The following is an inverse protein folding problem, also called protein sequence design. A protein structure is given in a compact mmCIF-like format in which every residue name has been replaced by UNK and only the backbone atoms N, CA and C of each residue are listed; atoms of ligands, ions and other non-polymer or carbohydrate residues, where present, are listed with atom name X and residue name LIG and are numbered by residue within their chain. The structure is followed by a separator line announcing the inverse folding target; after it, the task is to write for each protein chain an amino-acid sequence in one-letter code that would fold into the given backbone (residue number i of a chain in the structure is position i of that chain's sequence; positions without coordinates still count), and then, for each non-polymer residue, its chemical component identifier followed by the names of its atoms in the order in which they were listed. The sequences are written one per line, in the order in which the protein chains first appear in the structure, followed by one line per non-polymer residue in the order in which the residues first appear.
data_IF_957549876436
#
_entry.id   IF_957549876436
#
_cell.length_a   1.000
_cell.length_b   1.000
_cell.length_c   1.000
_cell.angle_alpha   90.00
_cell.angle_beta   90.00
_cell.angle_gamma   90.00
#
_symmetry.space_group_name_H-M   'P 1'
#
loop_
_entity.id
_entity.type
_entity.pdbx_description
1 polymer ?
#
# COMPACT_ATOMS: atom_id res chain seq x y z
N UNK A 1 -22.89 3.49 -5.49
CA UNK A 1 -21.51 4.18 -5.45
C UNK A 1 -20.87 4.28 -4.50
N UNK A 2 -21.61 4.62 -3.30
CA UNK A 2 -21.11 5.36 -2.42
C UNK A 2 -20.92 3.89 -1.19
N UNK A 3 -21.77 3.06 -1.19
CA UNK A 3 -21.68 1.69 -0.50
C UNK A 3 -19.61 1.20 -0.79
N UNK A 4 -19.83 0.99 -2.28
CA UNK A 4 -18.60 0.61 -3.03
C UNK A 4 -17.33 1.32 -2.15
N UNK A 5 -17.27 2.62 -2.52
CA UNK A 5 -16.01 3.08 -1.84
C UNK A 5 -15.87 2.89 -0.25
N UNK A 6 -17.24 2.94 0.34
CA UNK A 6 -16.97 2.57 1.93
C UNK A 6 -16.09 0.88 2.46
N UNK A 7 -16.65 0.02 0.82
CA UNK A 7 -16.55 -0.90 1.33
C UNK A 7 -14.71 -1.02 0.91
N UNK A 8 -14.04 -0.42 0.20
CA UNK A 8 -12.89 -0.34 -0.43
C UNK A 8 -12.60 0.47 0.62
N UNK A 9 -12.55 1.67 1.44
CA UNK A 9 -11.97 2.53 2.47
C UNK A 9 -12.01 1.38 3.80
N UNK A 10 -12.86 0.22 3.86
CA UNK A 10 -12.79 -0.63 4.86
C UNK A 10 -11.68 -1.77 4.79
N UNK A 11 -10.67 -1.65 3.92
CA UNK A 11 -9.64 -2.67 3.08
C UNK A 11 -8.65 -1.80 2.93
N UNK A 12 -8.70 -0.82 2.76
CA UNK A 12 -7.38 0.19 2.05
C UNK A 12 -6.21 -0.32 2.76
N UNK A 13 -5.15 -0.07 2.20
CA UNK A 13 -3.67 -0.41 2.34
C UNK A 13 -3.52 -2.43 2.43
N UNK A 14 -4.71 -2.72 2.59
CA UNK A 14 -4.81 -4.14 2.05
C UNK A 14 -4.86 -5.19 0.80
N UNK A 15 -4.04 -6.51 0.35
CA UNK A 15 -4.07 -6.78 -1.08
C UNK A 15 -5.60 -7.57 -0.77
N UNK A 16 -6.29 -7.46 -1.54
CA UNK A 16 -8.15 -7.84 -1.47
C UNK A 16 -8.42 -8.27 -2.80
N UNK A 17 -8.97 -9.28 -3.11
CA UNK A 17 -9.56 -9.71 -4.46
C UNK A 17 -11.10 -9.02 -4.09
N UNK A 18 -11.95 -8.85 -5.48
CA UNK A 18 -12.94 -8.67 -5.47
C UNK A 18 -13.91 -9.38 -4.67
N UNK A 19 -13.60 -10.71 -4.38
CA UNK A 19 -14.71 -11.16 -3.32
C UNK A 19 -14.46 -11.09 -1.70
N UNK A 20 -13.35 -10.12 -1.59
CA UNK A 20 -13.70 -9.53 0.04
C UNK A 20 -13.57 -8.48 -0.23
N UNK A 21 -13.79 -7.59 -1.40
CA UNK A 21 -14.58 -6.46 -1.09
C UNK A 21 -16.13 -6.51 -1.31
N UNK A 22 -16.57 -7.56 -1.91
CA UNK A 22 -18.07 -8.23 -1.77
C UNK A 22 -18.61 -8.57 -0.51
N UNK A 23 -17.74 -9.13 0.37
CA UNK A 23 -18.35 -9.51 2.03
C UNK A 23 -18.66 -8.06 2.78
N UNK A 24 -18.06 -6.97 2.35
CA UNK A 24 -17.72 -5.27 2.76
C UNK A 24 -19.42 -4.92 2.25
N UNK A 25 -20.08 -5.23 1.42
CA UNK A 25 -20.82 -4.49 0.94
C UNK A 25 -22.34 -5.10 1.41
N UNK A 26 -23.08 -4.08 2.00
CA UNK A 26 -24.45 -4.30 2.57
C UNK A 26 -25.50 -5.44 2.33
N UNK A 27 -25.42 -6.24 2.84
CA UNK A 27 -26.20 -8.05 2.76
C UNK A 27 -27.43 -7.58 1.49
N UNK A 28 -28.35 -6.36 1.85
CA UNK A 28 -29.14 -5.98 1.16
C UNK A 28 -29.57 -6.34 -0.47
N UNK A 29 -27.73 -5.62 -0.67
CA UNK A 29 -27.34 -5.04 -1.55
C UNK A 29 -27.09 -6.30 -2.96
N UNK A 30 -26.53 -7.35 -2.35
CA UNK A 30 -25.67 -8.21 -2.75
C UNK A 30 -26.46 -9.37 -3.68
N UNK A 31 -27.74 -9.67 -3.55
CA UNK A 31 -28.75 -10.57 -4.22
C UNK A 31 -28.91 -9.55 -5.70
N UNK A 32 -28.93 -7.90 -5.37
CA UNK A 32 -28.68 -6.69 -6.84
C UNK A 32 -27.52 -6.82 -7.50
N UNK A 33 -26.25 -7.26 -6.83
CA UNK A 33 -25.33 -6.82 -7.42
C UNK A 33 -24.76 -8.36 -8.18
N UNK A 34 -24.31 -8.17 -9.16
CA UNK A 34 -24.13 -9.72 -9.84
C UNK A 34 -22.11 -9.39 -9.49
N UNK A 35 -21.86 -10.97 -9.44
CA UNK A 35 -20.31 -10.44 -9.13
C UNK A 35 -19.40 -10.18 -10.02
N UNK A 36 -20.29 -10.48 -11.23
CA UNK A 36 -19.04 -9.73 -12.55
C UNK A 36 -19.13 -8.24 -13.00
N UNK A 37 -20.14 -7.21 -11.88
CA UNK A 37 -20.46 -5.72 -11.74
C UNK A 37 -19.18 -5.55 -10.97
N UNK A 38 -18.72 -5.76 -10.43
CA UNK A 38 -17.56 -5.35 -9.46
C UNK A 38 -16.02 -4.95 -9.76
N UNK A 39 -15.77 -5.80 -11.04
CA UNK A 39 -14.58 -5.73 -11.98
C UNK A 39 -14.78 -3.94 -12.38
N UNK A 40 -16.38 -3.81 -13.11
CA UNK A 40 -16.70 -3.29 -14.06
C UNK A 40 -16.74 -1.42 -13.68
N UNK A 41 -17.43 -1.59 -12.23
CA UNK A 41 -17.36 -0.55 -11.46
C UNK A 41 -15.96 -0.04 -10.86
N UNK A 42 -15.14 -1.30 -10.63
CA UNK A 42 -13.67 -0.87 -10.24
C UNK A 42 -13.01 -0.35 -11.57
N UNK A 43 -12.91 -0.51 -12.58
CA UNK A 43 -12.40 -0.24 -13.77
C UNK A 43 -12.80 1.18 -13.85
N UNK A 44 -14.44 1.18 -13.90
CA UNK A 44 -14.77 2.82 -13.98
C UNK A 44 -14.13 3.66 -13.09
N UNK A 45 -13.99 3.49 -11.86
CA UNK A 45 -13.44 4.23 -10.99
C UNK A 45 -11.59 4.47 -11.07
N UNK A 46 -11.25 3.30 -11.21
CA UNK A 46 -9.40 4.13 -11.47
C UNK A 46 -9.51 4.88 -12.95
N UNK A 47 -10.54 4.36 -14.07
CA UNK A 47 -10.42 5.36 -15.22
C UNK A 47 -10.87 6.84 -14.65
N UNK A 48 -11.82 7.56 -13.58
CA UNK A 48 -12.08 8.46 -13.13
C UNK A 48 -10.71 8.75 -11.94
N UNK A 49 -9.80 7.93 -11.84
CA UNK A 49 -8.78 8.77 -10.81
C UNK A 49 -9.58 8.61 -9.40
N UNK A 50 -10.17 7.76 -9.17
CA UNK A 50 -10.79 7.39 -7.90
C UNK A 50 -9.95 6.55 -6.71
N UNK A 51 -9.67 5.25 -7.38
CA UNK A 51 -9.28 4.42 -7.18
C UNK A 51 -7.66 4.05 -8.11
N UNK A 52 -6.66 3.73 -7.06
CA UNK A 52 -5.23 3.53 -7.60
C UNK A 52 -4.47 2.13 -7.28
N UNK A 53 -4.75 1.36 -6.88
CA UNK A 53 -4.66 -0.15 -6.78
C UNK A 53 -2.67 0.15 -6.89
N UNK A 54 -2.36 -0.84 -6.13
CA UNK A 54 -0.86 -1.14 -6.26
C UNK A 54 -0.70 -2.80 -6.62
N UNK A 55 -0.14 -3.22 -7.72
CA UNK A 55 -0.07 -4.24 -7.86
C UNK A 55 1.19 -4.81 -6.99
N UNK A 56 0.76 -6.47 -7.11
CA UNK A 56 2.05 -6.78 -6.38
C UNK A 56 3.06 -6.94 -7.26
N UNK A 57 4.18 -7.09 -6.40
CA UNK A 57 5.70 -6.97 -7.31
C UNK A 57 6.05 -8.42 -7.10
N UNK A 58 6.79 -8.70 -8.74
CA UNK A 58 7.97 -9.93 -8.18
C UNK A 58 9.35 -9.98 -8.38
N UNK A 59 10.12 -10.12 -8.25
CA UNK A 59 11.51 -10.01 -7.94
C UNK A 59 12.32 -10.93 -9.53
N UNK A 60 10.99 -12.01 -9.75
CA UNK A 60 11.52 -12.39 -11.06
C UNK A 60 10.83 -12.06 -12.36
N UNK A 61 11.26 -12.05 -13.35
CA UNK A 61 10.35 -11.27 -14.77
C UNK A 61 9.56 -12.51 -14.56
N UNK A 62 9.91 -13.57 -14.67
CA UNK A 62 8.84 -14.75 -14.96
C UNK A 62 8.31 -15.85 -13.81
N UNK A 63 7.40 -15.12 -13.17
CA UNK A 63 7.00 -15.88 -12.14
C UNK A 63 5.19 -16.07 -12.02
N UNK A 64 4.74 -16.72 -12.54
CA UNK A 64 3.31 -17.34 -12.51
C UNK A 64 2.39 -17.24 -11.17
N UNK A 65 3.47 -16.77 -10.07
CA UNK A 65 2.60 -16.61 -8.46
C UNK A 65 2.32 -15.27 -8.51
N UNK A 66 2.79 -14.21 -9.69
CA UNK A 66 2.43 -13.10 -9.44
C UNK A 66 0.53 -12.99 -9.69
N UNK A 67 0.54 -13.75 -10.73
CA UNK A 67 -1.22 -13.75 -11.21
C UNK A 67 -1.90 -13.94 -10.46
N UNK A 68 -2.10 -14.75 -9.14
CA UNK A 68 -2.56 -15.08 -7.89
C UNK A 68 -2.45 -13.90 -6.38
N UNK A 69 -1.77 -13.15 -6.79
CA UNK A 69 -1.50 -12.12 -5.56
C UNK A 69 -2.41 -10.90 -6.10
N UNK A 70 -3.61 -10.51 -4.64
CA UNK A 70 -4.47 -9.70 -5.14
C UNK A 70 -3.34 -8.22 -5.26
N UNK A 71 -4.05 -7.45 -5.71
CA UNK A 71 -3.15 -5.97 -5.65
C UNK A 71 -3.71 -5.23 -4.24
N UNK A 72 -3.03 -4.79 -3.95
CA UNK A 72 -3.42 -3.46 -2.47
C UNK A 72 -4.06 -2.55 -3.30
N UNK A 73 -5.69 -2.60 -2.22
CA UNK A 73 -6.74 -1.53 -2.49
C UNK A 73 -6.30 0.02 -1.98
N UNK A 74 -6.32 0.82 -2.95
CA UNK A 74 -6.20 1.99 -2.25
C UNK A 74 -7.53 3.03 -3.50
N UNK A 75 -7.57 4.18 -2.50
CA UNK A 75 -8.17 5.51 -3.00
C UNK A 75 -7.19 6.20 -3.42
N UNK A 76 -7.18 6.90 -4.21
CA UNK A 76 -6.82 7.67 -5.33
C UNK A 76 -6.24 9.13 -4.36
N UNK A 77 -7.04 9.36 -3.56
CA UNK A 77 -6.34 10.63 -2.28
C UNK A 77 -6.56 9.84 -1.01
N UNK A 78 -5.97 9.64 -0.03
CA UNK A 78 -6.44 8.53 1.15
C UNK A 78 -7.38 9.81 2.65
N UNK A 79 -7.46 11.16 1.79
CA UNK A 79 -8.92 11.73 2.72
C UNK A 79 -9.87 10.96 2.37
N UNK A 80 -10.00 10.25 0.98
CA UNK A 80 -11.78 9.65 0.81
C UNK A 80 -12.01 9.01 1.96
N UNK A 81 -11.14 8.34 2.08
CA UNK A 81 -11.05 7.18 3.07
C UNK A 81 -11.36 7.18 4.43
N UNK A 82 -11.40 8.21 4.69
CA UNK A 82 -11.55 8.86 6.00
C UNK A 82 -13.54 9.61 5.71
N UNK A 83 -13.37 10.08 4.86
CA UNK A 83 -14.59 10.38 3.94
C UNK A 83 -15.71 9.32 3.91
N UNK A 84 -15.56 8.64 2.93
CA UNK A 84 -16.05 6.97 3.10
C UNK A 84 -16.24 6.52 4.49
N UNK A 85 -15.55 6.64 5.37
CA UNK A 85 -15.88 5.67 6.44
C UNK A 85 -16.60 6.65 7.31
N UNK A 86 -16.93 8.32 7.35
CA UNK A 86 -17.36 9.02 7.94
C UNK A 86 -16.53 8.93 9.24
N UNK A 87 -15.32 9.59 9.47
CA UNK A 87 -14.46 9.71 10.58
C UNK A 87 -13.87 10.33 10.01
N UNK A 88 -14.21 11.37 11.42
CA UNK A 88 -13.31 12.72 11.82
C UNK A 88 -12.20 12.42 12.68
N UNK A 89 -11.34 13.09 12.56
CA UNK A 89 -10.03 13.33 13.38
C UNK A 89 -9.83 12.67 14.61
N UNK A 90 -10.46 13.09 16.02
CA UNK A 90 -10.88 12.77 16.86
C UNK A 90 -11.53 11.13 17.16
N UNK A 91 -11.97 10.78 15.56
CA UNK A 91 -12.41 9.16 15.52
C UNK A 91 -11.19 8.21 15.24
N UNK A 92 -10.23 8.93 14.02
CA UNK A 92 -9.23 8.69 13.82
C UNK A 92 -8.30 8.52 14.57
N UNK A 93 -7.81 9.03 15.51
CA UNK A 93 -6.93 9.16 16.96
C UNK A 93 -7.29 7.98 17.23
N UNK A 94 -8.34 7.75 18.10
CA UNK A 94 -9.00 6.78 18.57
C UNK A 94 -8.20 5.28 17.86
N UNK A 95 -8.63 5.47 16.77
CA UNK A 95 -8.78 4.17 16.07
C UNK A 95 -7.19 4.11 15.55
N UNK A 96 -6.32 4.13 16.02
CA UNK A 96 -4.52 4.20 15.34
C UNK A 96 -4.13 3.14 14.36
N UNK A 97 -4.87 1.57 14.43
CA UNK A 97 -4.84 0.82 13.59
C UNK A 97 -6.00 1.13 12.25
N UNK A 98 -6.82 1.68 11.92
CA UNK A 98 -7.49 2.48 10.57
C UNK A 98 -6.67 3.52 10.34
N UNK A 99 -6.18 4.38 11.56
CA UNK A 99 -5.40 5.72 10.76
C UNK A 99 -3.82 5.18 10.48
N UNK A 100 -3.22 3.94 10.88
CA UNK A 100 -1.88 3.52 10.17
C UNK A 100 -2.31 2.98 9.53
N UNK A 101 -3.43 2.26 8.64
CA UNK A 101 -3.79 2.09 7.20
C UNK A 101 -3.77 3.20 6.33
N UNK A 102 -4.67 4.17 6.82
CA UNK A 102 -4.41 5.47 6.09
C UNK A 102 -3.20 6.60 5.97
N UNK A 103 -2.49 6.02 6.71
CA UNK A 103 -0.99 6.78 6.70
C UNK A 103 -0.26 6.07 5.88
N UNK A 104 -0.58 4.58 5.82
CA UNK A 104 -0.01 3.71 4.90
C UNK A 104 -0.45 3.80 3.18
N UNK A 105 -1.40 4.33 3.09
CA UNK A 105 -2.10 4.80 1.44
C UNK A 105 -1.38 6.06 1.20
N UNK A 106 -1.02 6.89 2.73
CA UNK A 106 -0.63 8.03 2.31
C UNK A 106 0.72 7.97 1.25
N UNK A 107 1.16 7.50 2.03
CA UNK A 107 2.91 7.18 1.85
C UNK A 107 3.07 6.78 0.46
N UNK A 108 1.90 5.39 0.16
CA UNK A 108 2.31 4.81 -1.21
C UNK A 108 1.77 5.76 -2.52
N UNK A 109 0.71 6.68 -2.19
CA UNK A 109 0.35 7.69 -2.63
C UNK A 109 1.37 8.87 -3.32
N UNK A 110 2.17 9.19 -2.32
CA UNK A 110 3.02 10.26 -2.55
C UNK A 110 4.44 9.39 -3.29
N UNK A 111 4.70 8.41 -2.89
CA UNK A 111 5.71 7.49 -3.53
C UNK A 111 5.50 7.20 -4.73
N UNK A 112 4.16 6.97 -5.29
CA UNK A 112 3.82 6.33 -6.88
C UNK A 112 3.94 8.49 -7.54
N UNK A 113 3.52 9.65 -6.89
CA UNK A 113 3.83 11.13 -7.29
C UNK A 113 5.45 11.31 -7.57
N UNK A 114 6.27 10.74 -6.33
CA UNK A 114 7.57 10.93 -7.00
C UNK A 114 8.05 10.45 -7.11
N UNK A 115 7.93 9.07 -8.13
CA UNK A 115 8.79 7.97 -8.43
C UNK A 115 9.17 8.64 -9.80
N UNK A 116 10.43 8.08 -9.90
CA UNK A 116 10.93 8.24 -11.09
C UNK A 116 10.62 8.08 -12.23
N UNK A 117 10.71 9.00 -13.95
CA UNK A 117 9.59 8.51 -14.79
C UNK A 117 10.16 7.29 -15.78
N UNK A 118 11.32 6.88 -15.30
CA UNK A 118 11.79 5.60 -15.90
C UNK A 118 11.59 4.67 -14.72
N UNK A 119 11.07 4.72 -13.66
CA UNK A 119 10.07 4.07 -12.96
C UNK A 119 9.67 2.58 -13.88
N UNK A 120 10.43 1.36 -13.98
CA UNK A 120 9.10 0.72 -14.15
C UNK A 120 7.65 -0.04 -13.16
N UNK A 121 7.77 0.93 -12.29
CA UNK A 121 6.21 0.92 -11.45
C UNK A 121 6.88 1.11 -10.26
N UNK A 122 6.21 1.00 -9.42
CA UNK A 122 4.92 1.32 -8.14
C UNK A 122 4.73 0.00 -7.66
N UNK A 123 4.68 -0.91 -6.84
CA UNK A 123 4.35 -2.11 -6.33
C UNK A 123 4.11 -1.84 -4.93
N UNK A 124 3.67 -3.66 -4.32
CA UNK A 124 3.86 -3.82 -3.03
C UNK A 124 4.16 -5.43 -3.38
N UNK A 125 4.59 -5.84 -2.15
CA UNK A 125 5.36 -7.03 -1.91
C UNK A 125 4.60 -7.78 -0.58
N UNK A 126 4.19 -9.19 -1.02
CA UNK A 126 3.84 -10.34 0.01
C UNK A 126 4.42 -11.96 -0.55
N UNK A 127 4.86 -12.04 0.50
CA UNK A 127 5.36 -13.59 0.29
C UNK A 127 4.21 -14.39 0.54
N UNK A 128 4.52 -15.73 -0.31
CA UNK A 128 3.68 -16.78 -0.06
C UNK A 128 2.69 -17.49 1.04
N UNK A 129 3.53 -16.71 2.33
CA UNK A 129 2.84 -17.64 3.56
C UNK A 129 2.54 -16.15 4.51
N UNK A 130 2.51 -14.83 3.77
CA UNK A 130 1.76 -13.68 4.26
C UNK A 130 2.51 -13.33 5.35
N UNK A 131 3.76 -13.74 5.88
CA UNK A 131 4.92 -12.99 6.90
C UNK A 131 5.93 -11.93 6.51
N UNK A 132 6.33 -12.21 4.66
CA UNK A 132 7.17 -11.07 4.15
C UNK A 132 6.34 -10.48 3.52
N UNK A 133 6.67 -8.85 4.17
CA UNK A 133 5.64 -8.04 3.14
C UNK A 133 7.05 -6.92 3.26
N UNK A 134 6.27 -5.74 2.28
CA UNK A 134 6.94 -4.49 1.91
C UNK A 134 5.84 -3.81 1.48
N UNK A 135 5.56 -2.39 2.16
CA UNK A 135 4.24 -1.52 1.86
C UNK A 135 4.33 -1.20 0.37
N UNK A 136 5.61 -0.32 0.02
CA UNK A 136 6.08 -0.23 -0.84
C UNK A 136 7.18 -0.49 -1.73
N UNK A 137 7.19 -1.47 -3.25
CA UNK A 137 8.44 -1.29 -4.16
C UNK A 137 8.90 -0.65 -4.63
N UNK A 138 9.41 0.49 -5.14
CA UNK A 138 9.78 0.67 -6.59
C UNK A 138 10.92 0.15 -7.23
N UNK A 139 10.55 -0.19 -8.67
CA UNK A 139 11.69 -0.96 -9.32
C UNK A 139 11.58 0.53 -10.62
N UNK A 140 12.78 -0.27 -10.84
CA UNK A 140 13.40 0.96 -12.22
C UNK A 140 14.02 -0.22 -13.40
N UNK A 141 13.70 0.12 -14.66
CA UNK A 141 14.13 -0.61 -15.83
C UNK A 141 14.38 -1.80 -15.56
N UNK A 142 16.18 -1.13 -15.02
CA UNK A 142 17.14 -2.48 -14.75
C UNK A 142 16.85 -3.38 -13.89
N UNK A 143 15.69 -3.05 -13.05
CA UNK A 143 15.51 -4.16 -11.73
C UNK A 143 16.00 -3.55 -10.87
N UNK A 144 16.64 -2.47 -10.42
CA UNK A 144 16.94 -2.25 -9.23
C UNK A 144 15.47 -1.52 -8.46
N UNK A 145 16.07 -1.76 -7.53
CA UNK A 145 14.63 -1.66 -6.37
C UNK A 145 14.85 -1.00 -4.91
N UNK A 146 14.06 -0.03 -4.64
CA UNK A 146 13.80 0.21 -3.27
C UNK A 146 12.31 -0.08 -2.45
N UNK A 147 12.78 -0.46 -0.86
CA UNK A 147 11.54 -1.09 -0.61
C UNK A 147 11.36 0.33 0.70
N UNK A 148 10.26 0.38 0.96
CA UNK A 148 9.32 1.15 1.83
C UNK A 148 8.08 0.73 2.85
N UNK A 149 8.61 0.77 3.94
CA UNK A 149 8.18 0.38 5.22
C UNK A 149 6.84 1.29 5.67
N UNK A 150 6.14 1.92 5.64
CA UNK A 150 5.36 2.54 7.19
C UNK A 150 5.18 2.42 8.29
N UNK A 151 5.50 3.69 9.12
CA UNK A 151 5.07 3.64 10.43
C UNK A 151 4.22 4.45 11.24
N UNK A 152 3.14 4.60 12.14
CA UNK A 152 3.07 5.84 12.15
C UNK A 152 3.80 6.08 13.37
N UNK A 153 4.99 5.30 14.37
CA UNK A 153 5.60 5.53 15.66
C UNK A 153 6.83 5.64 14.98
N UNK A 154 7.52 5.97 16.11
CA UNK A 154 9.17 6.26 16.30
C UNK A 154 9.40 4.84 16.52
N UNK A 155 8.55 4.56 17.83
CA UNK A 155 8.71 3.03 18.77
C UNK A 155 8.84 2.07 17.82
N UNK A 156 8.35 2.03 16.80
CA UNK A 156 7.68 0.98 15.62
C UNK A 156 8.89 0.64 14.73
N UNK A 157 10.06 1.74 14.78
CA UNK A 157 10.95 1.84 13.79
C UNK A 157 12.35 0.58 13.16
N UNK A 158 12.45 0.12 15.00
CA UNK A 158 13.49 -0.85 14.70
C UNK A 158 12.99 -2.08 14.36
N UNK A 159 11.69 -2.58 15.10
CA UNK A 159 11.45 -4.03 14.47
C UNK A 159 10.67 -3.66 12.76
N UNK A 160 10.45 -2.24 12.10
CA UNK A 160 10.14 -2.53 10.92
C UNK A 160 11.40 -2.60 10.22
N UNK A 161 12.21 -1.57 10.33
CA UNK A 161 14.05 -1.70 9.72
C UNK A 161 14.37 -3.65 10.20
N UNK A 162 14.32 -3.83 10.70
CA UNK A 162 14.67 -5.29 10.74
C UNK A 162 14.23 -6.15 10.16
N UNK A 163 12.38 -6.31 9.96
CA UNK A 163 11.47 -6.82 9.48
C UNK A 163 12.10 -6.80 7.59
N UNK A 164 11.99 -5.56 7.55
CA UNK A 164 12.58 -5.59 6.29
C UNK A 164 13.90 -5.58 5.55
N UNK A 165 14.67 -5.58 6.48
CA UNK A 165 15.86 -6.30 6.25
C UNK A 165 16.05 -7.63 6.08
N UNK A 166 15.54 -8.16 6.52
CA UNK A 166 14.95 -9.56 6.62
C UNK A 166 14.39 -10.10 5.59
N UNK A 167 13.25 -9.72 5.45
CA UNK A 167 12.44 -9.27 3.81
C UNK A 167 13.57 -9.32 2.51
N UNK A 168 14.31 -8.01 2.52
CA UNK A 168 15.08 -8.10 1.46
C UNK A 168 15.77 -8.97 1.04
N UNK A 169 16.72 -9.51 2.52
CA UNK A 169 17.71 -10.67 2.51
C UNK A 169 17.41 -12.08 2.09
N UNK A 170 15.98 -12.34 1.57
CA UNK A 170 15.63 -13.37 0.89
C UNK A 170 15.58 -13.15 -0.65
N UNK A 171 15.54 -12.12 -1.07
CA UNK A 171 15.63 -11.66 -2.75
C UNK A 171 16.49 -11.87 -3.13
N UNK A 172 16.80 -12.07 -4.61
CA UNK A 172 17.85 -12.63 -5.29
C UNK A 172 18.97 -11.35 -5.66
N UNK A 173 18.25 -10.11 -6.22
CA UNK A 173 18.94 -9.00 -6.10
C UNK A 173 18.67 -7.83 -4.79
N UNK A 174 19.79 -7.99 -4.93
CA UNK A 174 19.66 -6.78 -3.13
C UNK A 174 19.18 -5.17 -3.45
N UNK A 175 18.65 -4.58 -2.76
CA UNK A 175 17.94 -3.24 -2.47
C UNK A 175 18.89 -2.55 -3.13
N UNK A 176 18.74 -1.34 -3.80
CA UNK A 176 19.49 -0.34 -3.73
C UNK A 176 19.58 0.79 -2.01
N UNK A 177 17.95 0.94 -1.93
CA UNK A 177 17.50 1.27 -0.51
C UNK A 177 16.63 0.58 0.04
N UNK A 178 16.41 0.71 1.27
CA UNK A 178 15.41 0.29 2.43
C UNK A 178 14.99 1.20 3.32
N UNK A 179 13.77 1.73 3.17
CA UNK A 179 13.79 3.37 4.34
C UNK A 179 12.33 2.48 4.76
N UNK A 180 12.37 2.80 6.15
CA UNK A 180 11.13 3.34 7.06
C UNK A 180 10.38 4.55 7.31
N UNK A 181 9.23 5.26 6.20
CA UNK A 181 8.75 6.38 6.42
C UNK A 181 7.89 6.51 7.61
N UNK A 182 7.90 7.66 8.40
CA UNK A 182 7.44 8.13 9.50
C UNK A 182 6.39 9.36 9.38
N UNK A 183 5.52 9.56 10.20
CA UNK A 183 4.74 10.89 10.14
C UNK A 183 6.11 12.29 10.13
N UNK A 184 6.44 12.29 11.13
CA UNK A 184 7.50 13.49 11.22
C UNK A 184 9.29 13.06 12.13
N UNK A 185 9.70 14.00 12.07
CA UNK A 185 10.80 13.56 12.77
C UNK A 185 12.53 14.16 11.52
N UNK A 186 13.33 14.04 11.76
CA UNK A 186 14.38 14.41 11.14
C UNK A 186 14.86 13.02 10.10
N UNK A 187 14.97 12.79 9.01
CA UNK A 187 15.47 12.41 8.11
C UNK A 187 17.25 11.72 8.53
N UNK A 188 17.76 10.51 8.39
CA UNK A 188 18.36 9.79 9.08
C UNK A 188 18.78 8.47 8.52
N UNK A 189 20.23 8.08 8.36
CA UNK A 189 20.45 6.83 8.00
C UNK A 189 20.82 6.31 9.87
N UNK A 190 20.13 4.83 9.68
CA UNK A 190 20.80 4.16 10.48
C UNK A 190 22.04 3.20 10.71
N UNK A 191 22.48 2.61 11.80
CA UNK A 191 23.83 2.14 11.25
C UNK A 191 23.44 0.52 10.59
N UNK A 192 22.41 -0.18 10.63
CA UNK A 192 22.07 -1.29 9.32
C UNK A 192 21.82 -0.88 8.41
N UNK A 193 21.83 0.47 8.06
CA UNK A 193 21.65 0.94 6.46
C UNK A 193 20.44 1.22 6.09
N UNK A 194 19.51 0.49 6.60
CA UNK A 194 18.17 1.45 6.66
C UNK A 194 17.77 3.13 6.92
N UNK A 195 17.36 3.42 5.85
CA UNK A 195 16.78 4.78 6.06
C UNK A 195 15.62 5.11 7.16
N UNK A 196 15.90 6.23 7.49
CA UNK A 196 14.36 6.73 8.13
C UNK A 196 13.75 7.89 7.59
N UNK A 197 12.75 8.18 7.23
CA UNK A 197 12.12 9.36 6.36
C UNK A 197 10.87 9.54 7.00
N UNK A 198 10.33 11.40 7.42
CA UNK A 198 9.54 11.86 7.68
C UNK A 198 8.65 11.97 6.34
N UNK A 199 7.25 11.81 6.62
CA UNK A 199 6.52 11.75 5.35
C UNK A 199 7.28 13.30 4.37
N UNK A 200 7.27 14.20 5.11
CA UNK A 200 7.63 15.88 4.21
C UNK A 200 9.24 15.46 3.65
N UNK A 201 9.81 14.54 4.01
CA UNK A 201 10.82 14.45 2.75
C UNK A 201 10.66 13.72 1.64
N UNK A 202 9.79 13.53 1.55
CA UNK A 202 9.30 12.46 0.23
C UNK A 202 9.26 13.83 -0.86
N UNK A 203 10.07 13.35 -2.36
CA UNK A 203 10.37 14.45 -3.31
C UNK A 203 11.21 15.66 -3.21
N UNK A 204 11.83 15.97 -1.98
CA UNK A 204 13.27 16.86 -1.97
C UNK A 204 14.49 16.16 -2.50
#
# INVERSE_FOLDING_TARGET
MEEYLRALAQIVAQPAKFAAIRRRLPQERLGSIPQTALPKIHLMLERAFVVDDIPAWSPKLRTASIASTAPVRHLADPSLVAAALNAGTDRLLADLETLGLIFEAQVAHDLRVYAPRDARGVFHYRGMKGRDEIDVVIESGDGNWVGFEAKLSAQAVDGAATKLRAVAAKMERRPTALAVVVPTGAAYRREDGVYVLPITALGE
#
